data_IF_785366114939
#
_entry.id   IF_785366114939
#
_cell.length_a   1.000
_cell.length_b   1.000
_cell.length_c   1.000
_cell.angle_alpha   90.00
_cell.angle_beta   90.00
_cell.angle_gamma   90.00
#
_symmetry.space_group_name_H-M   'P 1'
#
loop_
_entity.id
_entity.type
_entity.pdbx_description
1 polymer ?
#
# COMPACT_ATOMS: atom_id res chain seq x y z
N UNK A 1 45.63 0.66 19.79
CA UNK A 1 44.87 -0.15 19.59
C UNK A 1 44.78 -1.25 20.32
N UNK A 2 43.24 -1.71 20.76
CA UNK A 2 43.18 -2.74 21.38
C UNK A 2 42.16 -3.89 21.26
N UNK A 3 42.43 -4.79 21.83
CA UNK A 3 41.50 -6.08 21.27
C UNK A 3 40.46 -5.90 22.38
N UNK A 4 39.33 -6.16 21.88
CA UNK A 4 37.58 -6.30 22.76
C UNK A 4 37.48 -7.55 22.39
N UNK A 5 36.54 -8.57 23.46
CA UNK A 5 35.72 -9.44 23.24
C UNK A 5 34.42 -9.17 23.65
N UNK A 6 33.33 -9.58 22.66
CA UNK A 6 31.73 -9.30 22.80
C UNK A 6 31.31 -10.72 23.14
N UNK A 7 30.60 -10.80 24.30
CA UNK A 7 29.53 -11.63 24.06
C UNK A 7 28.27 -11.62 23.67
N UNK A 8 27.89 -12.70 22.75
CA UNK A 8 26.23 -12.32 22.03
C UNK A 8 25.16 -11.61 23.10
N UNK A 9 24.84 -10.68 22.32
CA UNK A 9 24.05 -10.05 23.07
C UNK A 9 24.25 -8.78 23.56
N UNK A 10 26.04 -8.54 23.66
CA UNK A 10 26.23 -7.36 23.81
C UNK A 10 26.64 -5.85 22.78
N UNK A 11 26.30 -4.93 23.41
CA UNK A 11 26.17 -3.44 22.47
C UNK A 11 27.68 -3.12 22.66
N UNK A 12 27.95 -3.11 21.07
CA UNK A 12 29.79 -2.18 20.76
C UNK A 12 29.53 -0.68 21.04
N UNK A 13 28.17 -0.24 20.52
CA UNK A 13 27.97 1.21 20.46
C UNK A 13 26.74 1.70 20.28
N UNK A 14 26.02 2.45 20.70
CA UNK A 14 24.95 3.05 20.18
C UNK A 14 24.44 3.98 19.42
N UNK A 15 23.35 3.71 18.82
CA UNK A 15 23.17 5.20 17.46
C UNK A 15 22.93 6.38 18.47
N UNK A 16 23.75 7.56 17.76
CA UNK A 16 23.89 8.79 18.10
C UNK A 16 25.27 8.99 18.99
N UNK A 17 25.57 7.71 19.58
CA UNK A 17 27.33 8.08 20.38
C UNK A 17 28.40 8.57 19.45
N UNK A 18 29.11 9.09 19.73
CA UNK A 18 30.34 9.65 19.02
C UNK A 18 31.11 9.03 18.86
N UNK A 19 31.81 8.97 17.45
CA UNK A 19 32.64 7.87 16.99
C UNK A 19 33.69 8.39 17.34
N UNK A 20 34.16 7.49 18.41
CA UNK A 20 35.66 7.29 19.01
C UNK A 20 36.66 6.55 18.77
N UNK A 21 36.39 5.02 18.43
CA UNK A 21 37.01 4.18 17.68
C UNK A 21 36.04 3.69 16.08
N UNK A 22 36.99 3.41 15.68
CA UNK A 22 37.18 2.15 14.34
C UNK A 22 37.30 1.27 14.67
N UNK A 23 36.20 0.31 14.06
CA UNK A 23 36.57 -0.99 14.24
C UNK A 23 36.78 -2.40 13.81
N UNK A 24 37.49 -2.82 13.70
CA UNK A 24 37.88 -3.78 13.03
C UNK A 24 37.13 -5.05 13.46
N UNK A 25 36.47 -5.85 12.61
CA UNK A 25 35.89 -7.35 12.93
C UNK A 25 36.77 -8.76 12.63
N UNK A 26 37.10 -9.21 13.39
CA UNK A 26 38.32 -10.09 13.40
C UNK A 26 37.48 -11.49 13.27
N UNK A 27 37.00 -11.72 14.05
CA UNK A 27 36.27 -13.18 14.32
C UNK A 27 34.76 -13.01 14.84
N UNK A 28 33.22 -13.44 14.25
CA UNK A 28 31.89 -13.62 14.64
C UNK A 28 31.10 -12.64 14.03
N UNK A 29 30.17 -12.24 14.30
CA UNK A 29 29.12 -11.18 13.61
C UNK A 29 28.62 -10.06 14.40
N UNK A 30 28.25 -9.33 13.71
CA UNK A 30 27.48 -7.88 14.33
C UNK A 30 26.43 -7.75 13.51
N UNK A 31 25.58 -7.11 14.84
CA UNK A 31 24.52 -6.72 13.60
C UNK A 31 24.08 -5.41 14.18
N UNK A 32 23.46 -4.73 13.01
CA UNK A 32 23.58 -2.77 12.80
C UNK A 32 21.82 -3.12 13.27
N UNK A 33 21.85 -2.07 14.05
CA UNK A 33 20.10 -2.08 14.10
C UNK A 33 19.48 -0.62 14.50
N UNK A 34 18.41 -0.07 14.27
CA UNK A 34 17.91 0.92 15.05
C UNK A 34 17.23 0.76 15.85
N UNK A 35 17.27 1.46 17.34
CA UNK A 35 16.59 1.23 18.55
C UNK A 35 15.68 2.62 18.48
N UNK A 36 14.41 2.37 18.91
CA UNK A 36 13.53 3.16 18.83
C UNK A 36 12.27 2.11 19.63
N UNK A 37 12.17 2.64 21.03
CA UNK A 37 10.88 2.10 21.61
C UNK A 37 10.46 1.02 22.39
N UNK A 38 12.30 1.04 22.75
CA UNK A 38 12.81 -0.24 22.94
C UNK A 38 12.56 -1.94 22.21
N UNK A 39 12.52 -1.52 21.12
CA UNK A 39 12.24 -2.45 19.86
C UNK A 39 13.69 -2.03 19.02
N UNK A 40 14.88 -3.13 19.12
CA UNK A 40 15.53 -3.24 17.74
C UNK A 40 14.89 -3.49 16.32
N UNK A 41 15.25 -2.76 15.28
CA UNK A 41 15.18 -3.46 13.91
C UNK A 41 16.37 -3.12 13.29
N UNK A 42 16.76 -4.30 12.90
CA UNK A 42 17.69 -4.89 12.36
C UNK A 42 18.02 -4.29 10.82
N UNK A 43 18.98 -4.01 10.55
CA UNK A 43 19.34 -3.06 9.13
C UNK A 43 20.14 -4.38 8.46
N UNK A 44 21.28 -4.43 8.87
CA UNK A 44 22.38 -5.41 8.15
C UNK A 44 23.35 -6.15 8.86
N UNK A 45 24.21 -7.19 8.99
CA UNK A 45 24.82 -7.56 9.78
C UNK A 45 26.14 -7.90 8.77
N UNK A 46 27.40 -7.18 9.83
CA UNK A 46 28.73 -7.52 9.72
C UNK A 46 29.44 -8.42 10.15
N UNK A 47 30.18 -9.08 9.63
CA UNK A 47 31.51 -10.33 10.04
C UNK A 47 32.86 -9.99 10.27
N UNK A 48 33.43 -10.81 9.71
CA UNK A 48 34.77 -10.83 9.81
C UNK A 48 35.01 -10.07 8.44
N UNK A 49 36.82 -9.21 8.76
CA UNK A 49 37.38 -8.80 7.70
C UNK A 49 36.21 -7.30 7.72
N UNK A 50 35.10 -6.75 8.02
CA UNK A 50 34.62 -5.29 8.01
C UNK A 50 34.70 -4.83 8.59
N UNK A 51 34.92 -3.15 8.70
CA UNK A 51 35.21 -2.31 9.61
C UNK A 51 33.45 -1.22 9.70
N UNK A 52 33.60 -0.72 11.21
CA UNK A 52 32.69 -0.29 11.60
C UNK A 52 33.08 1.34 11.77
N UNK A 53 32.34 1.92 11.76
CA UNK A 53 32.95 3.44 11.96
C UNK A 53 34.18 4.11 11.06
N UNK A 54 34.36 3.51 9.77
CA UNK A 54 34.69 4.04 8.70
C UNK A 54 34.27 6.04 8.81
N UNK A 55 33.13 5.99 8.41
CA UNK A 55 32.52 7.16 7.99
C UNK A 55 32.85 8.67 9.00
N UNK A 56 34.08 8.37 9.72
CA UNK A 56 34.80 9.48 10.69
C UNK A 56 35.64 9.93 9.68
N UNK A 57 36.33 9.75 8.04
CA UNK A 57 36.95 10.24 7.28
C UNK A 57 36.10 10.82 6.29
N UNK A 58 34.37 10.74 6.47
CA UNK A 58 33.77 11.72 5.79
C UNK A 58 33.41 12.50 6.68
N UNK A 59 33.77 12.73 7.84
CA UNK A 59 33.77 13.79 8.81
C UNK A 59 32.43 13.62 9.74
N UNK A 60 31.62 12.38 9.48
CA UNK A 60 31.22 11.88 10.48
C UNK A 60 31.22 12.32 12.20
N UNK A 61 30.32 12.34 12.64
CA UNK A 61 30.56 12.60 14.10
C UNK A 61 30.61 11.59 15.46
N UNK A 62 29.26 11.31 14.72
CA UNK A 62 28.48 10.41 15.27
C UNK A 62 27.83 8.73 14.45
N UNK A 63 27.88 7.67 15.39
CA UNK A 63 27.22 6.70 15.06
C UNK A 63 25.85 6.74 14.13
N UNK A 64 25.54 6.10 13.19
CA UNK A 64 23.94 6.41 12.53
C UNK A 64 23.22 5.30 12.90
N UNK A 65 23.57 3.88 13.36
CA UNK A 65 23.68 2.76 13.91
C UNK A 65 23.77 2.20 15.31
N UNK A 66 22.99 1.28 16.08
CA UNK A 66 23.46 0.46 17.26
C UNK A 66 24.14 -1.13 16.29
N UNK A 67 25.35 -1.30 17.28
CA UNK A 67 25.82 -2.63 16.48
C UNK A 67 25.93 -3.23 18.12
N UNK A 68 25.50 -4.57 17.47
CA UNK A 68 24.79 -5.52 18.41
C UNK A 68 25.84 -7.09 18.45
N UNK A 69 26.49 -7.64 19.01
CA UNK A 69 27.15 -8.82 18.51
C UNK A 69 25.88 -10.17 18.91
N UNK A 70 25.65 -10.72 17.73
CA UNK A 70 24.75 -11.89 17.57
C UNK A 70 25.70 -12.87 17.48
N UNK A 71 26.87 -13.27 17.77
CA UNK A 71 27.32 -14.28 18.32
C UNK A 71 28.79 -13.58 19.41
N UNK A 72 29.66 -14.60 19.72
CA UNK A 72 30.90 -14.12 20.40
C UNK A 72 31.71 -13.33 19.60
N UNK A 73 32.32 -12.39 19.12
CA UNK A 73 32.86 -11.37 18.28
C UNK A 73 33.64 -10.37 18.85
N UNK A 74 35.10 -10.65 18.00
CA UNK A 74 36.35 -10.24 18.33
C UNK A 74 36.15 -8.80 17.89
N UNK A 75 36.77 -7.48 18.11
CA UNK A 75 36.89 -6.39 17.56
C UNK A 75 38.30 -6.16 18.33
N UNK A 76 39.15 -5.30 16.91
CA UNK A 76 39.92 -4.60 17.25
C UNK A 76 39.42 -3.26 16.99
N UNK A 77 40.05 -2.37 18.34
CA UNK A 77 39.38 -1.14 18.51
C UNK A 77 40.52 -0.16 18.21
N UNK A 78 40.67 1.08 17.09
CA UNK A 78 41.67 1.79 16.16
C UNK A 78 41.13 3.21 16.60
N UNK A 79 41.67 4.05 17.17
CA UNK A 79 41.40 5.37 17.91
C UNK A 79 40.86 6.06 16.73
N UNK A 80 39.71 6.91 16.87
CA UNK A 80 39.23 7.50 15.48
C UNK A 80 40.67 8.47 14.72
N UNK A 81 41.26 9.55 15.51
CA UNK A 81 42.52 10.11 14.87
C UNK A 81 43.86 9.38 14.71
N UNK A 82 43.90 8.20 15.25
CA UNK A 82 45.12 7.11 14.83
C UNK A 82 44.20 6.70 13.47
N UNK A 83 43.19 6.62 13.00
CA UNK A 83 42.32 6.02 11.85
C UNK A 83 42.91 6.81 11.10
N UNK A 84 42.03 8.22 11.12
CA UNK A 84 42.49 9.47 10.49
C UNK A 84 43.72 9.90 9.82
N UNK A 85 44.51 9.50 10.82
CA UNK A 85 46.08 10.11 10.63
C UNK A 85 46.50 9.07 9.23
N UNK A 86 46.05 8.05 10.01
CA UNK A 86 46.41 6.69 8.70
C UNK A 86 46.27 6.48 7.55
N UNK A 87 44.39 7.04 7.48
CA UNK A 87 43.82 7.37 6.44
C UNK A 87 44.68 8.88 5.46
N UNK A 88 45.15 9.55 5.94
CA UNK A 88 45.53 11.17 5.77
C UNK A 88 47.49 10.74 5.03
N UNK A 89 47.96 9.52 6.10
CA UNK A 89 48.96 9.04 5.47
C UNK A 89 48.92 8.15 4.35
N UNK A 90 48.07 7.83 3.68
CA UNK A 90 47.84 6.94 2.31
C UNK A 90 48.25 7.37 1.29
N UNK A 91 48.45 7.18 -0.41
CA UNK A 91 48.46 7.22 -1.25
C UNK A 91 47.38 7.86 -1.71
N UNK A 92 47.56 9.26 -2.55
CA UNK A 92 46.24 10.07 -2.84
C UNK A 92 45.42 8.92 -3.25
N UNK A 93 45.53 8.10 -4.86
CA UNK A 93 44.38 7.58 -5.25
C UNK A 93 44.13 6.54 -3.96
N UNK A 94 44.48 5.78 -3.44
CA UNK A 94 43.45 5.20 -2.33
C UNK A 94 42.50 5.81 -1.61
N UNK A 95 43.29 7.28 -0.90
CA UNK A 95 42.08 8.06 -0.21
C UNK A 95 41.06 8.44 -1.39
N UNK A 96 41.39 8.65 -2.59
CA UNK A 96 39.95 9.22 -3.25
C UNK A 96 38.95 7.80 -3.54
N UNK A 97 38.94 6.64 -3.57
CA UNK A 97 39.29 5.23 -3.43
C UNK A 97 38.57 5.18 -2.34
N UNK A 98 38.90 4.66 -1.63
CA UNK A 98 38.10 4.64 -0.04
C UNK A 98 37.23 6.14 0.40
N UNK A 99 37.50 7.34 0.20
CA UNK A 99 36.54 8.26 0.21
C UNK A 99 35.23 8.08 -0.21
N UNK A 100 34.72 7.93 -1.69
CA UNK A 100 34.10 7.62 -2.86
C UNK A 100 33.24 6.35 -2.22
N UNK A 101 33.84 5.05 -1.89
CA UNK A 101 33.17 3.70 -1.66
C UNK A 101 32.36 4.44 0.08
N UNK A 102 33.31 4.53 1.01
CA UNK A 102 32.39 5.60 2.26
C UNK A 102 31.09 6.28 1.88
N UNK A 103 31.08 7.10 1.37
CA UNK A 103 30.21 8.09 0.37
C UNK A 103 29.05 7.28 -0.13
N UNK A 104 29.19 6.29 -0.53
CA UNK A 104 28.48 5.69 -1.30
C UNK A 104 27.69 4.51 -0.49
N UNK A 105 28.70 4.10 0.48
CA UNK A 105 27.91 2.99 1.45
C UNK A 105 26.94 3.87 2.62
N UNK A 106 27.58 5.13 2.89
CA UNK A 106 26.41 6.14 3.92
C UNK A 106 25.22 6.80 2.97
N UNK A 107 25.43 6.51 1.82
CA UNK A 107 23.80 6.87 0.99
C UNK A 107 22.83 5.66 1.44
N UNK A 108 23.40 4.05 0.70
CA UNK A 108 22.54 2.73 0.62
C UNK A 108 22.34 3.05 2.61
N UNK A 109 23.04 3.25 3.20
CA UNK A 109 22.38 2.71 4.70
C UNK A 109 21.02 3.52 4.70
N UNK A 110 21.47 5.11 4.26
CA UNK A 110 20.90 6.41 4.86
C UNK A 110 19.08 5.87 3.78
N UNK A 111 19.36 5.29 3.05
CA UNK A 111 18.26 4.58 2.17
C UNK A 111 17.32 3.73 2.99
N UNK A 112 18.09 2.73 3.40
CA UNK A 112 18.05 1.21 3.92
C UNK A 112 17.46 1.84 5.45
N UNK A 113 17.99 3.06 5.88
CA UNK A 113 17.40 3.22 7.01
C UNK A 113 16.18 4.04 7.09
N UNK A 114 15.98 4.85 5.73
CA UNK A 114 14.48 5.13 5.59
C UNK A 114 13.50 4.46 5.68
N UNK A 115 13.53 3.41 4.40
CA UNK A 115 12.90 1.84 3.80
C UNK A 115 12.38 1.24 5.18
N UNK A 116 13.46 1.34 6.61
CA UNK A 116 13.38 0.20 7.92
C UNK A 116 12.48 1.31 8.67
N UNK A 117 12.65 2.62 8.48
CA UNK A 117 11.64 3.49 9.16
C UNK A 117 10.69 3.34 9.05
N UNK A 118 10.20 2.67 7.85
CA UNK A 118 8.45 3.01 8.09
C UNK A 118 8.39 2.16 8.88
N UNK A 119 7.24 2.96 9.76
CA UNK A 119 6.92 1.87 10.77
C UNK A 119 5.23 1.73 10.99
N UNK A 120 4.74 1.31 9.98
CA UNK A 120 3.47 1.64 9.61
C UNK A 120 3.33 0.45 9.67
N UNK A 121 1.62 0.61 10.68
CA UNK A 121 1.16 -1.01 11.29
C UNK A 121 0.90 -1.05 10.00
N UNK A 122 0.41 -1.05 9.26
CA UNK A 122 0.02 -1.80 7.79
C UNK A 122 0.71 -0.94 6.50
N UNK A 123 0.74 -1.80 5.50
CA UNK A 123 1.22 -1.40 4.50
C UNK A 123 1.20 0.44 3.64
N UNK A 124 -0.34 0.52 4.09
CA UNK A 124 -0.89 1.81 3.30
C UNK A 124 -2.08 2.21 4.57
N UNK A 125 -1.28 2.54 5.65
CA UNK A 125 -2.46 3.78 6.82
C UNK A 125 -3.26 4.19 6.38
N UNK A 126 -4.20 4.24 6.85
CA UNK A 126 -5.48 5.51 6.32
C UNK A 126 -4.96 7.04 6.16
N UNK A 127 -4.01 7.13 6.96
CA UNK A 127 -3.34 8.62 6.47
C UNK A 127 -2.84 8.84 5.17
N UNK A 128 -1.87 7.88 5.33
CA UNK A 128 -1.33 7.28 4.00
C UNK A 128 -1.82 7.13 3.14
N UNK A 129 -3.31 6.91 2.44
CA UNK A 129 -3.81 6.41 1.31
C UNK A 129 -3.98 7.47 0.46
N UNK A 130 -4.72 8.71 0.58
CA UNK A 130 -4.09 9.65 -0.10
C UNK A 130 -3.32 10.18 -0.47
N UNK A 131 -2.10 10.25 0.26
CA UNK A 131 -0.69 10.64 -0.37
C UNK A 131 -0.39 9.54 -1.17
N UNK A 132 -0.10 8.08 -0.90
CA UNK A 132 -0.15 7.62 -1.49
C UNK A 132 0.00 7.04 -3.33
N UNK A 133 -1.62 7.46 -3.60
CA UNK A 133 -2.10 7.54 -4.45
C UNK A 133 -1.61 9.18 -5.45
N UNK A 134 -2.28 9.71 -4.36
CA UNK A 134 -1.76 11.63 -5.07
C UNK A 134 -0.11 11.36 -5.70
N UNK A 135 0.68 10.63 -4.93
CA UNK A 135 2.25 11.15 -4.76
C UNK A 135 1.90 9.92 -6.71
N UNK A 136 1.21 9.15 -6.53
CA UNK A 136 1.21 8.22 -7.95
C UNK A 136 0.85 9.29 -9.04
N UNK A 137 -0.24 9.42 -8.80
CA UNK A 137 -0.89 10.96 -9.97
C UNK A 137 -0.16 11.96 -9.94
N UNK A 138 0.45 12.82 -8.89
CA UNK A 138 1.15 13.74 -9.60
C UNK A 138 2.88 13.53 -10.01
N UNK A 139 3.07 12.64 -9.61
CA UNK A 139 4.71 12.10 -10.58
C UNK A 139 4.39 11.41 -11.92
N UNK A 140 3.47 10.40 -11.94
CA UNK A 140 2.99 10.50 -13.93
C UNK A 140 2.82 11.24 -14.39
N UNK A 141 1.80 12.20 -14.23
CA UNK A 141 0.98 13.12 -14.45
C UNK A 141 2.65 14.58 -15.14
N UNK A 142 3.04 14.36 -13.75
CA UNK A 142 4.39 15.59 -14.06
C UNK A 142 5.53 14.99 -15.08
N UNK A 143 6.13 13.99 -14.94
CA UNK A 143 6.73 13.15 -15.33
C UNK A 143 6.81 12.06 -16.40
N UNK A 144 5.60 11.73 -16.86
CA UNK A 144 5.44 10.96 -17.33
C UNK A 144 4.84 11.49 -18.91
N UNK A 145 4.91 10.82 -20.01
CA UNK A 145 5.05 11.01 -21.34
C UNK A 145 3.10 10.46 -21.91
N UNK A 146 2.92 11.81 -22.33
CA UNK A 146 0.82 10.91 -22.77
C UNK A 146 1.18 10.72 -24.41
N UNK A 147 0.59 9.41 -24.33
CA UNK A 147 0.68 8.94 -25.57
C UNK A 147 -0.72 7.76 -25.62
N UNK A 148 -1.34 7.54 -26.74
CA UNK A 148 -2.26 6.86 -27.41
C UNK A 148 -3.57 6.96 -25.98
N UNK A 149 -3.47 7.80 -25.67
CA UNK A 149 -4.32 8.19 -24.48
C UNK A 149 -4.06 7.43 -23.39
N UNK A 150 -2.90 7.06 -22.77
CA UNK A 150 -1.82 6.64 -22.03
C UNK A 150 -0.94 7.23 -21.30
N UNK A 151 -0.99 7.72 -20.07
CA UNK A 151 -0.02 8.55 -19.29
C UNK A 151 1.32 6.93 -19.46
N UNK A 152 2.59 7.40 -19.80
CA UNK A 152 3.64 6.47 -19.59
C UNK A 152 4.85 7.13 -18.81
N UNK A 153 5.60 6.18 -18.04
CA UNK A 153 6.52 6.41 -17.23
C UNK A 153 7.44 5.56 -17.24
N UNK A 154 9.28 6.27 -17.30
CA UNK A 154 9.89 4.94 -16.82
C UNK A 154 9.84 4.98 -15.24
N UNK A 155 9.98 3.25 -14.88
CA UNK A 155 9.85 3.05 -13.54
C UNK A 155 11.25 3.72 -12.60
N UNK A 156 12.48 3.70 -13.37
CA UNK A 156 13.22 4.04 -12.53
C UNK A 156 12.89 5.49 -12.23
N UNK A 157 12.45 6.69 -13.03
CA UNK A 157 12.23 7.51 -12.79
C UNK A 157 11.19 7.93 -12.00
N UNK A 158 9.99 7.13 -12.11
CA UNK A 158 9.03 6.99 -11.69
C UNK A 158 9.32 7.04 -9.41
N UNK A 159 10.05 5.81 -9.66
CA UNK A 159 10.63 5.36 -7.99
C UNK A 159 11.37 6.79 -7.29
N UNK A 160 12.34 7.14 -7.92
CA UNK A 160 13.42 8.08 -8.01
C UNK A 160 12.76 9.20 -7.83
N UNK A 161 11.66 9.89 -8.74
CA UNK A 161 11.20 11.12 -8.39
C UNK A 161 10.02 11.23 -6.87
N UNK A 162 9.18 10.13 -6.92
CA UNK A 162 8.40 9.69 -5.86
C UNK A 162 9.14 9.86 -4.73
N UNK A 163 10.22 9.00 -4.39
CA UNK A 163 10.56 8.96 -3.27
C UNK A 163 11.94 10.44 -2.88
N UNK A 164 12.38 11.00 -3.86
CA UNK A 164 12.97 12.24 -3.39
C UNK A 164 12.29 13.21 -2.87
N UNK A 165 11.36 13.52 -4.22
CA UNK A 165 10.52 14.81 -4.04
C UNK A 165 9.13 14.56 -3.12
N UNK A 166 8.56 13.53 -3.09
CA UNK A 166 7.29 13.28 -1.70
C UNK A 166 7.80 12.57 -0.37
N UNK A 167 9.00 12.31 -0.36
CA UNK A 167 9.46 11.10 0.59
C UNK A 167 8.54 9.70 0.82
N UNK A 168 8.08 9.15 -0.44
CA UNK A 168 7.18 8.26 -0.42
C UNK A 168 8.13 6.67 -0.22
N UNK A 169 7.41 6.04 0.24
CA UNK A 169 8.18 4.78 0.47
C UNK A 169 8.17 3.95 -1.14
N UNK A 170 9.25 3.06 -1.83
CA UNK A 170 9.02 2.76 -2.38
C UNK A 170 8.19 1.34 -2.38
N UNK A 171 8.13 1.06 -1.18
CA UNK A 171 7.51 -0.17 -1.14
C UNK A 171 5.72 0.09 -1.54
N UNK A 172 5.70 0.53 -0.97
CA UNK A 172 3.94 1.82 -0.90
C UNK A 172 3.66 1.96 -2.46
N UNK A 173 5.07 2.50 -2.81
CA UNK A 173 4.52 3.15 -4.39
C UNK A 173 4.45 2.07 -5.04
N UNK A 174 4.82 0.74 -5.01
CA UNK A 174 4.68 -0.34 -6.00
C UNK A 174 3.71 -1.06 -5.34
N UNK A 175 2.83 -1.30 -4.08
CA UNK A 175 1.86 -1.88 -3.98
C UNK A 175 0.67 -0.91 -4.33
N UNK A 176 0.97 0.13 -4.48
CA UNK A 176 -0.51 1.71 -5.40
C UNK A 176 -0.34 1.24 -6.36
N UNK A 177 0.70 0.59 -7.04
CA UNK A 177 0.80 0.65 -8.58
C UNK A 177 0.12 -0.90 -8.67
N UNK A 178 0.68 -1.79 -8.11
CA UNK A 178 0.49 -3.75 -8.62
C UNK A 178 -1.50 -3.22 -8.18
N UNK A 179 -1.62 -2.91 -7.13
CA UNK A 179 -3.48 -2.36 -7.38
C UNK A 179 -4.04 -1.90 -8.24
N UNK A 180 -3.10 -0.88 -8.77
CA UNK A 180 -3.79 0.00 -10.20
C UNK A 180 -3.71 -1.14 -11.45
N UNK A 181 -2.44 -1.89 -11.29
CA UNK A 181 -2.49 -3.19 -12.24
C UNK A 181 -3.75 -3.84 -12.48
N UNK A 182 -4.01 -4.45 -10.98
CA UNK A 182 -4.92 -5.35 -10.58
C UNK A 182 -6.65 -4.82 -10.85
N UNK A 183 -6.68 -3.75 -10.95
CA UNK A 183 -8.15 -2.93 -11.14
C UNK A 183 -8.15 -2.63 -12.48
N UNK A 184 -7.45 -2.88 -13.66
CA UNK A 184 -6.96 -2.28 -14.79
C UNK A 184 -6.89 -0.96 -15.16
N UNK A 185 -6.38 -0.24 -14.07
CA UNK A 185 -6.32 0.95 -14.27
C UNK A 185 -4.54 1.47 -14.97
N UNK A 186 -4.09 0.46 -14.89
CA UNK A 186 -2.14 0.88 -15.09
C UNK A 186 -1.51 -0.53 -15.73
N UNK A 187 -0.85 -1.19 -15.95
CA UNK A 187 -0.30 -2.43 -16.52
C UNK A 187 1.36 -1.73 -16.77
N UNK A 188 2.07 -2.68 -16.37
CA UNK A 188 3.25 -2.89 -16.25
C UNK A 188 4.06 -2.96 -18.03
N UNK A 189 5.11 -2.42 -18.21
CA UNK A 189 6.14 -3.13 -19.02
C UNK A 189 7.17 -3.48 -18.64
N UNK A 190 7.32 -5.15 -18.82
CA UNK A 190 8.66 -5.91 -18.81
C UNK A 190 9.55 -5.43 -19.78
N UNK A 191 10.59 -5.57 -19.44
CA UNK A 191 12.04 -5.85 -20.18
C UNK A 191 13.17 -6.15 -19.69
N UNK A 192 14.18 -6.28 -20.31
CA UNK A 192 15.49 -6.86 -19.81
C UNK A 192 16.33 -5.10 -19.92
N UNK A 193 17.01 -5.16 -18.81
CA UNK A 193 17.73 -4.14 -18.58
C UNK A 193 18.63 -3.73 -19.74
N UNK A 194 19.05 -2.30 -20.39
CA UNK A 194 19.88 -2.63 -21.34
C UNK A 194 21.11 -2.53 -21.12
N UNK A 195 21.91 -2.60 -20.24
CA UNK A 195 23.23 -2.46 -19.65
C UNK A 195 23.23 -4.04 -19.21
N UNK A 196 22.38 -4.77 -18.95
CA UNK A 196 22.08 -6.54 -18.33
C UNK A 196 20.93 -7.02 -19.36
N UNK A 197 21.64 -7.61 -20.73
CA UNK A 197 20.46 -8.28 -21.77
C UNK A 197 20.25 -9.57 -21.52
N UNK A 198 21.18 -10.10 -20.27
CA UNK A 198 21.61 -11.32 -20.29
C UNK A 198 20.38 -11.51 -18.88
N UNK A 199 20.31 -10.38 -17.97
CA UNK A 199 19.66 -10.46 -16.52
C UNK A 199 17.99 -11.01 -17.07
N UNK A 200 17.49 -10.90 -15.55
CA UNK A 200 16.01 -11.23 -15.38
C UNK A 200 15.04 -9.94 -16.59
N UNK A 201 14.06 -10.48 -16.70
CA UNK A 201 13.03 -9.41 -17.08
C UNK A 201 12.53 -8.75 -15.26
N UNK A 202 12.50 -7.11 -15.82
CA UNK A 202 12.34 -6.24 -14.74
C UNK A 202 11.49 -5.33 -14.97
N UNK A 203 10.55 -4.30 -14.31
CA UNK A 203 9.82 -3.82 -14.48
C UNK A 203 10.68 -2.11 -15.49
N UNK A 204 10.21 -1.97 -16.23
CA UNK A 204 10.27 -0.82 -17.37
C UNK A 204 9.84 0.31 -17.21
N UNK A 205 8.67 0.05 -17.34
CA UNK A 205 7.82 1.40 -17.44
C UNK A 205 6.31 0.86 -16.64
N UNK A 206 5.66 1.95 -16.67
CA UNK A 206 4.18 1.89 -16.35
C UNK A 206 3.22 2.74 -17.34
N UNK A 207 2.55 1.87 -17.33
CA UNK A 207 1.13 2.56 -18.66
C UNK A 207 0.03 2.42 -17.65
N UNK A 208 -0.16 4.17 -17.38
CA UNK A 208 -1.43 4.29 -16.55
C UNK A 208 -2.87 4.83 -17.79
N UNK A 209 -3.72 4.11 -17.47
CA UNK A 209 -4.88 4.28 -18.67
C UNK A 209 -6.10 5.17 -18.10
N UNK A 210 -5.96 5.37 -17.17
CA UNK A 210 -7.39 6.43 -16.52
C UNK A 210 -6.84 7.14 -15.32
N UNK A 211 -5.87 8.33 -15.27
CA UNK A 211 -4.99 9.03 -14.40
C UNK A 211 -6.20 10.27 -13.43
N UNK A 212 -7.55 9.85 -14.53
CA UNK A 212 -8.91 10.96 -13.66
C UNK A 212 -8.75 9.79 -12.67
N UNK A 213 -9.29 8.68 -12.73
CA UNK A 213 -9.92 7.50 -11.95
C UNK A 213 -8.80 7.82 -10.38
N UNK A 214 -7.68 7.86 -11.03
CA UNK A 214 -6.75 8.12 -9.94
C UNK A 214 -6.51 9.58 -8.83
N UNK A 215 -6.74 10.15 -9.47
CA UNK A 215 -7.15 11.45 -9.16
C UNK A 215 -8.40 11.91 -8.08
N UNK A 216 -9.31 11.49 -9.09
CA UNK A 216 -10.45 11.61 -8.15
C UNK A 216 -11.08 10.55 -7.33
N UNK A 217 -9.90 9.28 -6.83
CA UNK A 217 -9.90 8.29 -6.00
C UNK A 217 -9.56 8.94 -4.55
N UNK A 218 -7.90 9.84 -4.90
CA UNK A 218 -6.98 10.34 -3.97
C UNK A 218 -7.97 11.83 -3.44
N UNK A 219 -8.45 12.60 -4.31
CA UNK A 219 -9.41 13.72 -3.98
C UNK A 219 -10.71 13.23 -2.95
N UNK A 220 -11.23 12.00 -3.47
CA UNK A 220 -12.77 11.47 -2.61
C UNK A 220 -12.19 11.00 -1.14
N UNK A 221 -10.91 10.23 -1.26
CA UNK A 221 -10.13 9.68 0.17
C UNK A 221 -10.06 10.90 1.12
N UNK A 222 -8.93 12.09 0.47
CA UNK A 222 -9.05 13.28 1.25
C UNK A 222 -10.10 14.07 1.85
N UNK A 223 -10.91 14.00 1.17
CA UNK A 223 -12.43 14.77 1.59
C UNK A 223 -12.88 14.29 2.99
N UNK A 224 -12.87 12.98 2.49
CA UNK A 224 -14.08 12.36 3.60
C UNK A 224 -13.21 12.04 4.74
N UNK A 225 -11.74 11.97 4.81
CA UNK A 225 -10.91 11.39 5.80
C UNK A 225 -10.12 12.49 6.35
N UNK A 226 -9.92 13.88 5.86
CA UNK A 226 -9.36 15.26 6.81
C UNK A 226 -10.75 16.59 6.50
N UNK A 227 -11.45 16.41 5.88
CA UNK A 227 -12.69 17.26 5.59
C UNK A 227 -13.73 16.97 7.20
N UNK A 228 -13.54 16.17 7.10
CA UNK A 228 -14.37 15.76 8.64
C UNK A 228 -16.06 14.97 8.11
N UNK A 229 -16.93 14.89 8.64
CA UNK A 229 -18.38 14.71 8.95
C UNK A 229 -19.09 13.20 8.44
N UNK A 230 -17.92 12.50 7.70
CA UNK A 230 -18.72 11.20 6.82
C UNK A 230 -17.70 10.29 6.83
N UNK A 231 -17.02 9.54 7.71
CA UNK A 231 -15.79 8.37 7.79
C UNK A 231 -16.60 7.55 7.13
N UNK A 232 -17.90 7.21 7.82
CA UNK A 232 -18.41 5.91 7.43
C UNK A 232 -18.56 5.56 6.00
N UNK A 233 -17.99 6.67 4.91
CA UNK A 233 -18.02 6.65 3.83
C UNK A 233 -16.68 5.93 3.20
N UNK A 234 -15.98 5.85 3.99
CA UNK A 234 -14.71 4.89 3.85
C UNK A 234 -14.54 3.51 4.31
N UNK A 235 -15.43 3.21 5.01
CA UNK A 235 -15.60 1.75 5.68
C UNK A 235 -16.24 1.27 4.66
N UNK A 236 -15.66 0.69 4.22
CA UNK A 236 -16.50 -0.57 2.35
C UNK A 236 -16.43 -1.75 3.05
N UNK A 237 -17.91 -2.70 2.79
CA UNK A 237 -18.09 -4.03 2.93
C UNK A 237 -18.31 -4.71 1.63
N UNK A 238 -17.74 -5.68 1.06
CA UNK A 238 -18.09 -6.38 -0.49
C UNK A 238 -19.48 -6.18 -0.65
N UNK A 239 -20.41 -6.56 0.44
CA UNK A 239 -22.02 -6.79 0.63
C UNK A 239 -22.46 -5.46 0.03
N UNK A 240 -21.95 -4.33 0.85
CA UNK A 240 -22.17 -2.93 -0.15
C UNK A 240 -21.81 -2.42 -1.40
N UNK A 241 -20.46 -2.86 -1.89
CA UNK A 241 -20.22 -2.85 -3.20
C UNK A 241 -20.59 -3.90 -4.14
N UNK A 242 -21.45 -4.94 -3.84
CA UNK A 242 -22.07 -5.93 -4.41
C UNK A 242 -23.47 -5.09 -4.97
N UNK A 243 -23.89 -4.32 -3.95
CA UNK A 243 -25.42 -3.98 -3.88
C UNK A 243 -25.57 -2.52 -5.11
N UNK A 244 -24.22 -1.95 -4.67
CA UNK A 244 -24.09 -0.90 -5.66
C UNK A 244 -23.44 -1.36 -7.45
N UNK A 245 -22.85 -1.99 -7.76
CA UNK A 245 -22.94 -2.50 -8.68
C UNK A 245 -23.50 -3.04 -9.44
N UNK A 246 -24.52 -4.13 -8.93
CA UNK A 246 -25.84 -4.63 -9.29
C UNK A 246 -27.02 -3.74 -9.60
N UNK A 247 -26.74 -2.95 -9.09
CA UNK A 247 -27.85 -1.36 -9.37
C UNK A 247 -27.04 -1.02 -10.55
N UNK A 248 -25.76 -0.70 -10.71
CA UNK A 248 -25.36 -0.23 -11.99
C UNK A 248 -25.84 -0.72 -12.66
N UNK A 249 -25.23 -2.18 -13.00
CA UNK A 249 -25.50 -3.19 -13.91
C UNK A 249 -26.73 -2.97 -14.50
N UNK A 250 -28.19 -2.62 -13.32
CA UNK A 250 -29.44 -2.90 -13.70
C UNK A 250 -29.85 -1.71 -15.26
N UNK A 251 -28.82 -0.62 -15.06
CA UNK A 251 -28.90 0.92 -15.44
C UNK A 251 -28.66 0.78 -17.61
N UNK A 252 -27.73 -0.62 -17.31
CA UNK A 252 -26.95 -0.81 -19.07
C UNK A 252 -28.54 -0.38 -19.98
N UNK A 253 -27.99 0.16 -20.80
CA UNK A 253 -28.92 0.43 -22.18
C UNK A 253 -29.98 1.29 -21.62
N UNK A 254 -30.51 1.93 -20.36
CA UNK A 254 -31.12 3.04 -20.04
C UNK A 254 -31.04 4.41 -20.22
N UNK A 255 -31.85 4.96 -20.70
CA UNK A 255 -32.16 6.30 -21.06
C UNK A 255 -31.99 7.54 -19.83
N UNK A 256 -30.81 8.71 -20.39
CA UNK A 256 -30.43 9.63 -18.87
C UNK A 256 -31.07 10.85 -19.17
N UNK A 257 -31.77 11.36 -18.48
CA UNK A 257 -32.34 12.49 -18.19
C UNK A 257 -31.45 13.46 -17.89
N UNK A 258 -32.01 14.66 -18.63
CA UNK A 258 -31.03 15.76 -18.80
C UNK A 258 -30.42 16.38 -17.22
N UNK A 259 -30.25 15.54 -16.67
CA UNK A 259 -29.64 16.02 -14.71
C UNK A 259 -29.10 15.20 -14.59
N UNK A 260 -28.45 13.71 -15.66
CA UNK A 260 -28.03 12.48 -15.43
C UNK A 260 -28.50 11.70 -14.73
N UNK A 261 -30.16 11.77 -14.33
CA UNK A 261 -30.62 10.73 -13.67
C UNK A 261 -30.86 9.45 -14.51
N UNK A 262 -31.33 8.31 -13.87
CA UNK A 262 -31.28 7.08 -14.49
C UNK A 262 -32.40 6.45 -14.44
N UNK A 263 -33.67 5.89 -14.70
CA UNK A 263 -34.94 5.37 -13.99
C UNK A 263 -34.30 4.02 -14.33
N UNK A 264 -34.56 3.08 -13.21
CA UNK A 264 -35.25 1.38 -13.04
C UNK A 264 -36.35 0.90 -12.78
N UNK A 265 -37.15 0.07 -13.27
CA UNK A 265 -38.24 -0.66 -12.84
C UNK A 265 -38.06 -1.24 -11.80
N UNK A 266 -38.37 -1.48 -10.40
CA UNK A 266 -37.91 -2.17 -9.07
C UNK A 266 -38.25 -3.52 -9.81
N UNK A 267 -39.22 -4.07 -10.28
CA UNK A 267 -39.30 -5.49 -10.55
C UNK A 267 -38.19 -5.91 -11.06
N UNK A 268 -37.44 -5.17 -12.25
CA UNK A 268 -36.62 -6.06 -12.90
C UNK A 268 -35.38 -5.20 -12.11
N UNK A 269 -35.21 -4.86 -11.35
CA UNK A 269 -33.58 -4.47 -9.89
C UNK A 269 -33.94 -5.69 -9.38
N UNK A 270 -35.04 -6.46 -8.49
CA UNK A 270 -35.36 -6.99 -8.05
C UNK A 270 -35.21 -8.61 -8.62
N UNK A 271 -35.45 -8.82 -9.61
CA UNK A 271 -34.92 -9.90 -10.84
C UNK A 271 -33.68 -9.98 -11.03
N UNK A 272 -32.87 -9.49 -11.18
CA UNK A 272 -31.43 -8.77 -11.44
C UNK A 272 -30.42 -9.15 -10.20
N UNK A 273 -30.57 -8.95 -9.06
CA UNK A 273 -30.19 -9.29 -7.66
C UNK A 273 -30.52 -10.63 -7.18
N UNK A 274 -31.49 -11.14 -7.78
CA UNK A 274 -32.02 -12.21 -7.14
C UNK A 274 -31.49 -13.36 -8.34
N UNK A 275 -31.51 -13.36 -9.71
CA UNK A 275 -30.95 -13.82 -10.78
C UNK A 275 -29.16 -13.86 -11.04
N UNK A 276 -28.45 -12.97 -10.52
CA UNK A 276 -27.21 -12.08 -10.50
C UNK A 276 -26.24 -12.72 -9.58
N UNK A 277 -27.09 -11.96 -8.20
CA UNK A 277 -26.08 -11.78 -7.39
C UNK A 277 -26.74 -12.87 -5.58
N UNK A 278 -28.00 -13.49 -6.73
CA UNK A 278 -28.02 -14.34 -5.48
C UNK A 278 -28.87 -13.88 -4.18
N UNK A 279 -28.97 -12.36 -4.23
CA UNK A 279 -29.24 -11.42 -2.79
C UNK A 279 -31.13 -11.05 -3.05
N UNK A 280 -31.61 -10.96 -2.13
CA UNK A 280 -33.05 -10.89 -2.18
C UNK A 280 -32.77 -8.55 -1.98
N UNK A 281 -33.76 -8.64 -2.73
CA UNK A 281 -33.90 -6.83 -3.04
C UNK A 281 -34.99 -6.31 -1.70
N UNK A 282 -34.44 -5.75 -1.18
CA UNK A 282 -35.63 -5.40 -0.20
C UNK A 282 -35.30 -3.19 0.02
N UNK A 283 -36.31 -3.15 1.01
CA UNK A 283 -36.39 -1.55 1.22
C UNK A 283 -34.71 -1.32 1.91
N UNK A 284 -34.43 -2.15 2.75
CA UNK A 284 -33.26 -2.02 3.45
C UNK A 284 -32.00 -2.46 2.73
N UNK A 285 -32.29 -2.80 1.34
CA UNK A 285 -30.60 -3.18 0.74
C UNK A 285 -30.47 -1.28 0.60
N UNK A 286 -31.36 -0.78 0.06
CA UNK A 286 -31.27 0.74 0.20
C UNK A 286 -30.66 1.66 0.94
N UNK A 287 -31.12 1.34 1.83
CA UNK A 287 -30.78 2.10 2.99
C UNK A 287 -29.48 1.51 3.54
N UNK A 288 -28.85 0.68 3.17
CA UNK A 288 -26.95 0.70 3.27
C UNK A 288 -26.37 1.45 2.38
N UNK A 289 -26.59 1.71 1.40
CA UNK A 289 -26.29 2.61 0.60
C UNK A 289 -27.05 4.09 1.08
N UNK A 290 -27.49 4.63 1.41
CA UNK A 290 -28.38 6.19 1.97
C UNK A 290 -27.13 6.28 3.13
N UNK A 291 -26.94 5.13 4.32
CA UNK A 291 -26.16 5.76 4.96
C UNK A 291 -24.78 5.95 4.46
N UNK A 292 -24.10 5.53 3.53
CA UNK A 292 -23.18 5.80 2.80
C UNK A 292 -23.22 7.41 2.19
N UNK A 293 -24.53 7.69 2.04
CA UNK A 293 -24.86 9.30 1.34
C UNK A 293 -24.97 8.79 0.07
N UNK A 294 -25.31 7.29 -0.27
CA UNK A 294 -25.56 7.31 -1.86
C UNK A 294 -27.15 7.23 -1.86
N UNK A 295 -28.61 8.15 -2.61
CA UNK A 295 -29.79 8.28 -2.25
C UNK A 295 -30.23 7.75 -3.55
N UNK A 296 -31.71 6.63 -3.16
CA UNK A 296 -32.40 6.41 -4.74
C UNK A 296 -33.78 7.03 -4.54
N UNK A 297 -34.14 7.69 -5.36
CA UNK A 297 -35.67 8.28 -5.48
C UNK A 297 -36.67 7.21 -5.53
N UNK A 298 -37.70 7.00 -4.62
CA UNK A 298 -38.93 5.87 -5.47
C UNK A 298 -39.94 6.62 -5.98
N UNK A 299 -40.28 6.35 -7.27
CA UNK A 299 -41.46 7.30 -8.17
C UNK A 299 -42.09 6.17 -9.19
N UNK A 300 -43.42 6.22 -8.55
CA UNK A 300 -44.90 5.27 -9.52
C UNK A 300 -44.80 5.84 -10.92
N UNK A 301 -44.55 5.23 -12.00
CA UNK A 301 -44.94 5.93 -12.80
C UNK A 301 -46.63 5.82 -13.55
N UNK A 302 -46.94 6.25 -14.56
CA UNK A 302 -48.30 6.22 -15.49
C UNK A 302 -49.10 5.28 -15.15
N UNK A 303 -47.96 3.97 -15.48
CA UNK A 303 -48.42 2.75 -15.46
C UNK A 303 -48.95 1.99 -13.50
N UNK A 304 -48.89 2.61 -12.88
CA UNK A 304 -48.51 1.98 -11.47
C UNK A 304 -47.48 1.42 -10.81
N UNK A 305 -46.53 1.14 -12.30
CA UNK A 305 -45.22 1.02 -11.53
C UNK A 305 -44.00 1.50 -10.88
N UNK A 306 -43.62 0.88 -9.79
CA UNK A 306 -42.59 1.65 -9.19
C UNK A 306 -41.34 1.25 -9.74
N UNK A 307 -40.51 2.82 -9.88
CA UNK A 307 -39.46 3.11 -10.48
C UNK A 307 -38.36 3.38 -9.34
N UNK A 308 -36.77 3.12 -9.70
CA UNK A 308 -35.89 3.51 -8.60
C UNK A 308 -35.12 4.93 -9.64
N UNK A 309 -34.89 5.93 -9.19
CA UNK A 309 -34.37 6.89 -9.69
C UNK A 309 -32.52 7.57 -8.98
N UNK A 310 -31.86 7.79 -9.66
CA UNK A 310 -30.51 8.32 -9.30
C UNK A 310 -29.28 8.52 -10.18
N UNK A 311 -28.66 9.54 -9.66
CA UNK A 311 -28.04 9.84 -10.53
C UNK A 311 -26.65 8.98 -11.02
N UNK A 312 -26.43 8.66 -12.25
CA UNK A 312 -25.60 7.29 -12.58
C UNK A 312 -23.98 7.86 -12.55
N UNK A 313 -24.04 9.15 -12.34
CA UNK A 313 -22.48 9.89 -12.35
C UNK A 313 -21.68 9.08 -11.23
N UNK A 314 -22.50 9.88 -10.52
CA UNK A 314 -22.16 10.18 -8.67
C UNK A 314 -22.17 8.31 -8.54
N UNK A 315 -23.04 7.57 -8.98
CA UNK A 315 -23.47 6.09 -8.48
C UNK A 315 -21.95 5.45 -8.83
N UNK A 316 -21.25 5.47 -10.21
CA UNK A 316 -20.36 5.05 -10.93
C UNK A 316 -19.26 5.46 -10.25
N UNK A 317 -19.36 7.17 -9.80
CA UNK A 317 -17.78 7.84 -9.31
C UNK A 317 -18.19 7.09 -8.12
N UNK A 318 -18.66 6.71 -6.92
CA UNK A 318 -18.31 6.15 -6.02
C UNK A 318 -18.20 4.43 -5.96
N UNK A 319 -18.75 3.95 -7.06
CA UNK A 319 -18.30 2.19 -6.99
C UNK A 319 -16.87 2.20 -7.19
N UNK A 320 -16.34 3.24 -8.26
CA UNK A 320 -14.94 3.28 -8.69
C UNK A 320 -14.31 3.65 -7.30
N UNK A 321 -14.26 4.31 -6.59
CA UNK A 321 -13.70 5.01 -5.60
C UNK A 321 -13.84 3.55 -4.48
N UNK A 322 -14.68 3.12 -4.57
CA UNK A 322 -14.75 1.68 -3.11
C UNK A 322 -14.23 0.79 -3.81
N UNK A 323 -13.88 0.48 -5.34
CA UNK A 323 -13.70 -0.84 -5.49
C UNK A 323 -12.29 -0.96 -4.98
N UNK A 324 -11.54 0.38 -5.36
CA UNK A 324 -9.60 0.77 -4.84
C UNK A 324 -9.79 1.03 -3.48
N UNK A 325 -10.83 1.66 -2.56
CA UNK A 325 -10.66 1.53 -1.59
C UNK A 325 -10.82 0.25 -0.90
N UNK A 326 -11.59 -0.64 -0.99
CA UNK A 326 -11.50 -2.41 -0.82
C UNK A 326 -10.26 -2.92 -1.26
N UNK A 327 -9.53 -2.76 -1.76
CA UNK A 327 -8.01 -3.32 -1.98
C UNK A 327 -7.22 -2.80 -1.71
N UNK A 328 -7.37 -1.46 -1.00
CA UNK A 328 -6.56 -1.19 0.17
C UNK A 328 -6.38 -1.47 1.33
N UNK A 329 -7.84 -1.96 1.83
CA UNK A 329 -8.22 -2.70 3.21
C UNK A 329 -7.03 -4.48 2.67
N UNK A 330 -8.11 -4.84 1.79
CA UNK A 330 -6.89 -6.13 1.82
C UNK A 330 -6.01 -6.20 1.31
N UNK A 331 -4.78 -5.07 1.21
CA UNK A 331 -3.57 -5.00 0.77
C UNK A 331 -3.39 -4.75 2.39
N UNK A 332 -3.73 -4.25 3.15
CA UNK A 332 -3.52 -3.75 4.58
C UNK A 332 -3.65 -5.04 5.42
N UNK A 333 -4.45 -5.73 5.08
CA UNK A 333 -5.01 -7.48 5.64
C UNK A 333 -4.46 -8.36 5.57
N UNK A 334 -3.68 -8.34 4.06
CA UNK A 334 -2.47 -9.36 3.49
C UNK A 334 -1.12 -8.46 3.41
N UNK A 335 -0.51 -7.80 3.30
CA UNK A 335 0.75 -7.14 3.48
C UNK A 335 1.68 -6.89 2.11
N UNK A 336 0.16 -7.37 1.23
CA UNK A 336 0.83 -7.15 -0.35
C UNK A 336 -0.45 -7.12 -0.89
N UNK A 337 0.02 -6.62 -2.65
CA UNK A 337 -0.43 -6.90 -3.40
C UNK A 337 -0.83 -7.99 -4.65
N UNK A 338 -0.75 -8.73 -4.85
CA UNK A 338 -1.04 -9.23 -6.06
C UNK A 338 -1.37 -9.06 -7.39
N UNK A 339 -1.29 -8.46 -8.21
CA UNK A 339 -0.83 -7.59 -9.61
C UNK A 339 -2.99 -9.00 -10.52
N UNK A 340 -1.81 -10.00 -10.21
CA UNK A 340 -2.73 -11.38 -11.17
C UNK A 340 -3.52 -11.82 -10.50
N UNK A 341 -3.93 -11.59 -9.15
CA UNK A 341 -5.19 -12.36 -8.77
C UNK A 341 -6.51 -11.52 -9.33
N UNK A 342 -7.31 -12.51 -9.78
CA UNK A 342 -8.14 -12.30 -10.29
C UNK A 342 -9.48 -11.86 -9.78
N UNK A 343 -10.49 -10.66 -9.89
CA UNK A 343 -11.38 -9.90 -8.94
C UNK A 343 -12.31 -11.40 -8.96
N UNK A 344 -12.65 -11.37 -7.39
CA UNK A 344 -13.60 -12.26 -7.16
C UNK A 344 -15.10 -12.07 -7.67
N UNK A 345 -15.58 -12.16 -8.63
CA UNK A 345 -17.24 -12.15 -8.66
C UNK A 345 -18.10 -12.70 -8.18
N UNK A 346 -18.62 -12.01 -7.49
CA UNK A 346 -19.67 -12.10 -6.68
C UNK A 346 -20.37 -13.37 -7.00
N UNK A 347 -20.29 -14.15 -6.14
CA UNK A 347 -20.42 -15.56 -6.67
C UNK A 347 -21.72 -15.97 -6.08
N UNK A 348 -22.95 -16.81 -7.49
CA UNK A 348 -24.07 -17.29 -6.51
C UNK A 348 -23.57 -18.36 -5.55
N UNK A 349 -22.79 -18.19 -4.31
CA UNK A 349 -23.38 -19.06 -3.16
C UNK A 349 -24.70 -20.13 -3.14
N UNK A 350 -24.33 -20.62 -3.76
CA UNK A 350 -25.45 -22.12 -3.37
C UNK A 350 -25.18 -22.48 -2.28
N UNK A 351 -26.28 -21.83 -1.31
CA UNK A 351 -25.83 -21.82 0.19
C UNK A 351 -26.76 -23.40 0.40
N UNK A 352 -26.18 -24.62 0.02
CA UNK A 352 -26.00 -25.84 1.06
C UNK A 352 -26.21 -25.85 2.51
N UNK A 353 -27.02 -24.82 3.12
CA UNK A 353 -26.71 -24.66 4.76
C UNK A 353 -27.30 -23.11 4.93
N UNK A 354 -27.76 -22.81 6.43
CA UNK A 354 -28.93 -22.17 7.05
C UNK A 354 -28.13 -20.41 6.06
N UNK A 355 -29.01 -19.72 5.65
CA UNK A 355 -29.59 -18.12 5.14
C UNK A 355 -29.54 -17.46 5.99
N UNK A 356 -29.33 -16.07 6.19
CA UNK A 356 -29.85 -14.78 7.11
C UNK A 356 -31.01 -14.78 6.82
N UNK A 357 -31.75 -14.65 7.41
CA UNK A 357 -33.59 -14.40 6.84
C UNK A 357 -33.74 -12.71 6.23
N UNK A 358 -32.42 -11.98 6.69
CA UNK A 358 -32.40 -10.62 6.14
C UNK A 358 -32.05 -10.25 4.37
N UNK A 359 -30.68 -11.22 4.17
CA UNK A 359 -29.68 -10.58 3.68
C UNK A 359 -29.86 -11.98 3.03
N UNK A 360 -30.07 -13.27 3.07
CA UNK A 360 -29.82 -14.01 2.53
C UNK A 360 -28.17 -14.77 2.21
N UNK A 361 -27.35 -14.05 3.10
CA UNK A 361 -26.23 -14.70 3.62
C UNK A 361 -25.73 -15.73 3.98
N UNK A 362 -24.69 -16.86 3.69
CA UNK A 362 -24.29 -18.00 4.43
C UNK A 362 -24.12 -17.49 5.81
N UNK A 363 -24.86 -18.07 6.84
CA UNK A 363 -24.57 -18.32 7.67
C UNK A 363 -24.17 -19.96 8.63
N UNK A 364 -23.41 -19.49 9.84
CA UNK A 364 -23.41 -20.86 10.60
C UNK A 364 -24.64 -20.39 11.39
N UNK A 365 -24.70 -22.38 11.89
CA UNK A 365 -26.04 -22.53 13.44
C UNK A 365 -25.48 -21.97 14.65
N UNK A 366 -24.22 -21.56 15.04
CA UNK A 366 -24.03 -20.92 15.94
C UNK A 366 -23.84 -19.18 15.90
N UNK A 367 -23.59 -18.59 15.05
CA UNK A 367 -24.03 -17.26 14.77
C UNK A 367 -25.39 -16.76 15.63
N UNK A 368 -25.07 -15.59 16.34
CA UNK A 368 -26.47 -14.78 16.93
C UNK A 368 -26.45 -13.07 16.49
N UNK A 369 -25.89 -13.40 15.28
CA UNK A 369 -25.83 -12.06 14.34
C UNK A 369 -25.04 -12.55 13.23
N UNK A 370 -25.84 -12.19 11.54
CA UNK A 370 -25.41 -12.28 10.51
C UNK A 370 -24.13 -11.52 10.16
N UNK A 371 -22.52 -11.92 10.24
CA UNK A 371 -21.95 -10.98 9.27
C UNK A 371 -21.67 -10.46 8.97
N UNK A 372 -22.72 -10.30 7.72
CA UNK A 372 -23.10 -9.72 6.41
C UNK A 372 -23.90 -8.24 6.68
N UNK A 373 -24.99 -8.44 7.54
CA UNK A 373 -26.12 -7.50 8.03
C UNK A 373 -26.34 -6.74 9.49
N UNK A 374 -25.76 -7.60 10.01
CA UNK A 374 -26.27 -7.46 11.45
C UNK A 374 -27.44 -7.95 12.00
N UNK A 375 -28.35 -8.65 11.32
CA UNK A 375 -29.94 -8.70 11.49
C UNK A 375 -29.29 -10.25 12.71
N UNK A 376 -30.07 -10.30 13.93
CA UNK A 376 -29.49 -11.02 14.64
C UNK A 376 -30.49 -12.29 14.16
N UNK A 377 -30.05 -13.73 14.51
CA UNK A 377 -30.51 -14.87 13.85
C UNK A 377 -30.75 -15.69 14.85
N UNK A 378 -32.27 -15.94 15.23
CA UNK A 378 -32.67 -16.65 15.89
C UNK A 378 -31.83 -17.97 16.36
N UNK A 379 -31.38 -18.15 17.28
CA UNK A 379 -31.42 -19.76 17.77
C UNK A 379 -32.39 -20.31 17.88
N UNK A 380 -31.96 -21.76 16.76
CA UNK A 380 -32.36 -22.88 16.33
C UNK A 380 -33.13 -23.52 18.19
N UNK A 381 -34.17 -23.53 18.85
CA UNK A 381 -34.07 -24.15 19.86
C UNK A 381 -33.92 -25.56 19.63
N UNK A 382 -33.22 -26.18 20.36
CA UNK A 382 -32.76 -28.14 19.82
C UNK A 382 -33.49 -28.57 19.65
#
# INVERSE_FOLDING_TARGET
>A
MSLRTLKKGETLYTEGEKITNVYLIQSGAINLCLTRNKKNTDMFQVGSTQILGEQVIIGQGTHTTSAIATTETKVLEIPADAFKAQYEAGQQMFKIIIKSLTERLKTATAEVKSNRMEKDAAPCPEDQVAKAFGVAFHTANHKGEKKEGRTIIDWGLFRQYSQRVFGESLKRLEGTVNLLVKLKLAMYEMGKDPDDPEGPEMIQKVHFFDLQAIENFFEFYQYYYFKGGKSEVLKIEDTVLNILGGLIACTEGQPLDRFGVVSVEFPKVVEHFKNELGMNFTPDTLTRLENKGLFTKRRTNSNNDVQLQFELKEFTGFFKNWRILREVDKWNEKGFVDPSEPEKKPVKKASSGPSCPSCSASVTTDQKFCGECGHKLEAKAA
#
